data_IF_184149332488
#
_entry.id   IF_184149332488
#
_cell.length_a   1.000
_cell.length_b   1.000
_cell.length_c   1.000
_cell.angle_alpha   90.00
_cell.angle_beta   90.00
_cell.angle_gamma   90.00
#
_symmetry.space_group_name_H-M   'P 1'
#
loop_
_entity.id
_entity.type
_entity.pdbx_description
1 polymer ?
#
# COMPACT_ATOMS: atom_id res chain seq x y z
N UNK A 1 16.85 -31.58 -55.54
CA UNK A 1 15.52 -30.57 -55.59
C UNK A 1 16.30 -29.05 -54.82
N UNK A 2 16.15 -28.17 -55.61
CA UNK A 2 16.71 -26.92 -55.23
C UNK A 2 15.46 -26.07 -54.51
N UNK A 3 15.41 -26.45 -52.95
CA UNK A 3 14.18 -25.34 -51.83
C UNK A 3 14.51 -23.47 -52.66
N UNK A 4 13.55 -23.30 -53.43
CA UNK A 4 13.54 -22.07 -53.27
C UNK A 4 13.35 -21.15 -52.38
N UNK A 5 14.40 -20.59 -51.58
CA UNK A 5 14.00 -19.61 -50.17
C UNK A 5 13.49 -18.63 -51.06
N UNK A 6 11.72 -18.46 -50.66
CA UNK A 6 11.03 -17.27 -50.94
C UNK A 6 11.24 -15.98 -50.01
N UNK A 7 11.78 -14.75 -50.29
CA UNK A 7 12.19 -13.49 -49.42
C UNK A 7 11.09 -12.77 -49.32
N UNK A 8 10.83 -12.72 -47.68
CA UNK A 8 9.24 -11.48 -47.79
C UNK A 8 9.31 -10.55 -48.82
N UNK A 9 7.95 -10.32 -49.27
CA UNK A 9 7.61 -9.07 -49.74
C UNK A 9 7.85 -7.64 -49.31
N UNK A 10 8.36 -6.44 -49.74
CA UNK A 10 8.17 -5.41 -49.32
C UNK A 10 6.67 -5.09 -48.95
N UNK A 11 5.80 -5.52 -49.42
CA UNK A 11 4.27 -5.53 -48.48
C UNK A 11 4.40 -5.82 -47.72
N UNK A 12 4.57 -7.11 -47.68
CA UNK A 12 4.37 -7.98 -46.17
C UNK A 12 5.23 -7.64 -45.10
N UNK A 13 6.43 -7.16 -45.28
CA UNK A 13 7.24 -6.33 -44.30
C UNK A 13 6.26 -5.34 -43.42
N UNK A 14 5.92 -4.30 -44.77
CA UNK A 14 5.13 -2.86 -44.24
C UNK A 14 3.53 -3.34 -43.52
N UNK A 15 2.91 -4.59 -43.53
CA UNK A 15 1.71 -4.89 -43.45
C UNK A 15 1.84 -5.63 -42.00
N UNK A 16 3.37 -6.11 -41.45
CA UNK A 16 3.72 -6.57 -40.43
C UNK A 16 3.84 -4.98 -39.33
N UNK A 17 4.64 -3.99 -40.08
CA UNK A 17 5.02 -2.98 -39.50
C UNK A 17 3.88 -2.29 -38.58
N UNK A 18 2.98 -2.22 -39.52
CA UNK A 18 1.51 -1.65 -39.00
C UNK A 18 1.30 -2.39 -38.07
N UNK A 19 0.75 -3.01 -38.20
CA UNK A 19 0.49 -4.51 -37.12
C UNK A 19 0.83 -4.34 -35.35
N UNK A 20 2.23 -4.45 -35.66
CA UNK A 20 3.22 -4.25 -34.47
C UNK A 20 3.13 -3.04 -33.96
N UNK A 21 2.78 -1.79 -34.78
CA UNK A 21 2.61 -0.22 -34.40
C UNK A 21 0.91 -0.51 -33.36
N UNK A 22 0.22 -0.80 -34.18
CA UNK A 22 -1.61 -0.60 -33.34
C UNK A 22 -1.40 -1.53 -32.22
N UNK A 23 -0.84 -2.84 -31.92
CA UNK A 23 -0.64 -3.66 -31.00
C UNK A 23 0.35 -2.58 -30.12
N UNK A 24 1.29 -1.95 -30.01
CA UNK A 24 2.14 -1.20 -29.15
C UNK A 24 0.74 -0.14 -28.71
N UNK A 25 0.39 0.64 -29.39
CA UNK A 25 -0.73 1.51 -28.61
C UNK A 25 -1.59 1.46 -27.87
N UNK A 26 -2.15 0.03 -28.49
CA UNK A 26 -3.28 -0.58 -27.25
C UNK A 26 -2.73 -1.27 -25.76
N UNK A 27 -1.81 -1.22 -25.75
CA UNK A 27 -0.82 -1.86 -24.47
C UNK A 27 -0.64 -0.59 -23.76
N UNK A 28 -0.64 0.40 -23.70
CA UNK A 28 -0.08 2.01 -23.04
C UNK A 28 -1.15 2.08 -22.10
N UNK A 29 -2.89 1.88 -22.45
CA UNK A 29 -3.95 2.06 -21.55
C UNK A 29 -4.38 0.73 -20.49
N UNK A 30 -3.93 -0.42 -20.78
CA UNK A 30 -3.58 -1.47 -19.99
C UNK A 30 -2.67 -1.70 -18.20
N UNK A 31 -1.73 -0.98 -19.46
CA UNK A 31 -0.58 -0.74 -17.61
C UNK A 31 -0.80 0.06 -17.03
N UNK A 32 -1.91 1.40 -17.27
CA UNK A 32 -2.45 2.43 -16.04
C UNK A 32 -3.42 1.16 -14.96
N UNK A 33 -4.33 0.82 -15.42
CA UNK A 33 -5.45 0.19 -14.98
C UNK A 33 -5.14 -1.30 -13.92
N UNK A 34 -3.53 -1.92 -14.67
CA UNK A 34 -2.49 -2.77 -13.31
C UNK A 34 -2.50 -2.06 -12.87
N UNK A 35 -1.63 -0.97 -12.80
CA UNK A 35 -0.79 0.33 -11.43
C UNK A 35 -2.32 -0.08 -10.82
N UNK A 36 -3.38 0.70 -11.25
CA UNK A 36 -4.03 1.32 -9.75
C UNK A 36 -5.00 -0.26 -9.38
N UNK A 37 -5.23 -1.14 -9.94
CA UNK A 37 -5.44 -2.37 -9.34
C UNK A 37 -4.43 -2.60 -8.19
N UNK A 38 -3.60 -3.05 -8.20
CA UNK A 38 -2.18 -3.25 -7.50
C UNK A 38 -2.28 -2.39 -6.17
N UNK A 39 -2.03 -0.73 -6.45
CA UNK A 39 -1.98 0.07 -5.32
C UNK A 39 -3.75 -0.04 -4.40
N UNK A 40 -4.87 -0.39 -5.32
CA UNK A 40 -5.95 -0.75 -4.41
C UNK A 40 -5.84 -2.18 -3.53
N UNK A 41 -5.88 -2.92 -4.34
CA UNK A 41 -5.33 -4.11 -3.35
C UNK A 41 -4.37 -4.01 -2.15
N UNK A 42 -3.55 -3.38 -2.35
CA UNK A 42 -2.62 -2.92 -1.41
C UNK A 42 -3.61 -1.92 -0.40
N UNK A 43 -4.09 -0.89 -0.45
CA UNK A 43 -5.11 -0.21 -0.15
C UNK A 43 -5.84 -0.77 1.04
N UNK A 44 -6.48 -1.89 -0.16
CA UNK A 44 -7.72 -2.86 0.64
C UNK A 44 -7.09 -3.77 1.91
N UNK A 45 -6.22 -4.65 1.32
CA UNK A 45 -5.03 -5.59 2.62
C UNK A 45 -4.58 -4.56 3.53
N UNK A 46 -4.26 -3.59 3.61
CA UNK A 46 -3.87 -2.62 4.57
C UNK A 46 -4.68 -2.17 5.30
N UNK A 47 -5.86 -1.64 4.88
CA UNK A 47 -7.22 -1.28 6.01
C UNK A 47 -8.26 -2.55 6.75
N UNK A 48 -8.05 -3.79 5.81
CA UNK A 48 -8.27 -5.02 6.47
C UNK A 48 -7.51 -5.93 8.08
N UNK A 49 -5.97 -5.54 7.72
CA UNK A 49 -4.98 -5.77 8.84
C UNK A 49 -5.18 -4.27 9.86
N UNK A 50 -5.49 -3.09 9.49
CA UNK A 50 -5.99 -1.91 10.72
C UNK A 50 -7.31 -2.58 11.29
N UNK A 51 -8.17 -2.72 10.52
CA UNK A 51 -9.65 -3.27 11.17
C UNK A 51 -8.82 -4.30 12.17
N UNK A 52 -8.72 -5.31 12.05
CA UNK A 52 -8.02 -6.76 12.37
C UNK A 52 -7.85 -6.39 13.81
N UNK A 53 -6.43 -5.45 13.44
CA UNK A 53 -5.20 -5.15 14.90
C UNK A 53 -6.23 -4.29 15.85
N UNK A 54 -7.55 -3.46 15.10
CA UNK A 54 -8.21 -2.68 16.41
C UNK A 54 -8.88 -3.60 16.83
N UNK A 55 -9.90 -4.39 16.02
CA UNK A 55 -10.41 -5.63 16.89
C UNK A 55 -9.88 -6.25 18.13
N UNK A 56 -8.45 -6.69 17.89
CA UNK A 56 -7.73 -7.36 18.58
C UNK A 56 -7.33 -6.67 20.10
N UNK A 57 -7.07 -5.63 19.66
CA UNK A 57 -6.75 -4.33 21.08
C UNK A 57 -7.39 -3.84 21.87
N UNK A 58 -9.31 -4.62 21.18
CA UNK A 58 -10.22 -4.31 21.82
C UNK A 58 -10.40 -5.25 22.80
N UNK A 59 -10.07 -6.40 22.30
CA UNK A 59 -10.49 -8.01 22.84
C UNK A 59 -9.73 -8.35 23.70
N UNK A 60 -8.27 -7.92 23.30
CA UNK A 60 -7.20 -8.58 24.44
C UNK A 60 -6.87 -8.21 25.05
N UNK A 61 -7.24 -6.64 24.98
CA UNK A 61 -6.98 -5.18 25.92
C UNK A 61 -5.58 -5.02 25.71
N UNK A 62 -4.60 -5.40 24.91
CA UNK A 62 -3.27 -5.50 24.66
C UNK A 62 -2.92 -3.99 23.49
N UNK A 63 -1.81 -3.46 23.50
CA UNK A 63 -1.42 -2.75 22.35
C UNK A 63 -0.74 -3.29 21.17
N UNK A 64 -1.61 -3.21 20.09
CA UNK A 64 -0.53 -3.54 18.85
C UNK A 64 -0.14 -2.48 18.33
N UNK A 65 0.48 -2.64 17.42
CA UNK A 65 1.34 -1.90 16.95
C UNK A 65 2.02 -2.54 14.72
N UNK A 66 1.13 -1.76 14.56
CA UNK A 66 2.02 -1.92 12.61
C UNK A 66 3.14 -0.41 12.30
N UNK A 67 3.90 -1.28 11.86
CA UNK A 67 4.81 -0.46 11.64
C UNK A 67 5.66 -0.80 10.41
N UNK A 68 5.62 -0.02 9.49
CA UNK A 68 6.15 0.31 7.86
C UNK A 68 7.41 0.67 7.94
N UNK A 69 8.47 -0.77 7.42
CA UNK A 69 9.80 -0.71 7.23
C UNK A 69 10.18 0.10 6.85
N UNK A 70 11.23 1.26 7.36
CA UNK A 70 11.76 2.37 7.01
C UNK A 70 13.03 2.25 5.74
N UNK A 71 13.39 0.79 5.66
CA UNK A 71 14.14 0.42 4.51
C UNK A 71 13.60 -0.27 3.42
N UNK A 72 12.65 -0.74 3.31
CA UNK A 72 11.90 -1.87 2.54
C UNK A 72 10.40 -0.87 2.75
N UNK A 73 9.75 0.38 2.45
CA UNK A 73 8.96 1.15 2.30
C UNK A 73 7.56 0.30 1.96
N UNK A 74 7.80 -0.84 1.10
CA UNK A 74 6.61 -1.60 0.72
C UNK A 74 5.93 -2.72 1.93
N UNK A 75 6.80 -2.78 3.27
CA UNK A 75 7.29 -3.84 3.51
C UNK A 75 6.04 -3.25 5.06
N UNK A 76 5.02 -3.70 5.73
CA UNK A 76 4.85 -3.03 7.38
C UNK A 76 4.76 -4.68 8.28
N UNK A 77 5.36 -4.45 9.54
CA UNK A 77 4.97 -5.60 10.60
C UNK A 77 3.95 -5.21 11.20
N UNK A 78 3.15 -5.96 11.20
CA UNK A 78 2.16 -5.70 12.88
C UNK A 78 2.58 -6.70 14.14
N UNK A 79 2.53 -5.88 15.29
CA UNK A 79 3.19 -6.87 16.32
C UNK A 79 1.61 -6.69 17.88
N UNK A 80 2.10 -7.48 18.16
CA UNK A 80 1.45 -6.99 19.99
C UNK A 80 2.12 -6.36 20.72
N UNK A 81 2.27 -5.95 21.34
CA UNK A 81 2.78 -4.88 22.15
C UNK A 81 3.64 -3.77 21.35
N UNK A 82 4.43 -2.73 22.35
CA UNK A 82 4.85 -1.84 21.73
C UNK A 82 6.56 -2.40 21.31
N UNK A 83 6.78 -1.98 20.10
CA UNK A 83 8.13 -2.90 19.86
C UNK A 83 9.17 -1.51 20.70
N UNK A 84 10.01 -2.39 21.66
CA UNK A 84 11.06 -1.80 22.62
C UNK A 84 12.07 -2.68 22.33
N UNK A 85 12.27 -3.68 21.80
CA UNK A 85 13.42 -4.88 20.95
C UNK A 85 12.51 -6.36 20.10
N UNK A 86 13.23 -6.39 19.80
CA UNK A 86 13.72 -7.75 18.78
C UNK A 86 13.04 -8.82 18.85
N UNK A 87 12.04 -8.82 19.63
CA UNK A 87 11.01 -10.37 19.33
C UNK A 87 9.57 -9.79 18.53
N UNK A 88 9.96 -9.39 17.34
CA UNK A 88 9.28 -9.84 16.17
C UNK A 88 8.34 -11.13 15.94
N UNK A 89 7.34 -11.25 16.72
CA UNK A 89 5.97 -12.14 16.11
C UNK A 89 5.47 -11.55 15.10
N UNK A 90 5.90 -11.84 13.98
CA UNK A 90 4.93 -11.46 12.46
C UNK A 90 3.39 -12.44 12.96
N UNK A 91 2.17 -11.60 12.97
CA UNK A 91 0.95 -12.27 13.50
C UNK A 91 0.80 -12.56 11.81
N UNK A 92 0.76 -12.05 10.76
CA UNK A 92 0.64 -12.46 9.85
C UNK A 92 1.27 -11.66 8.18
N UNK A 93 2.25 -12.96 7.19
CA UNK A 93 3.01 -12.67 6.13
C UNK A 93 1.89 -11.79 4.71
N UNK A 94 0.77 -11.05 5.41
CA UNK A 94 0.17 -10.65 3.93
C UNK A 94 1.13 -9.97 2.66
N UNK A 95 2.36 -9.78 3.70
CA UNK A 95 3.13 -8.74 2.78
C UNK A 95 3.62 -9.79 1.50
N UNK A 96 3.30 -11.02 1.23
CA UNK A 96 4.16 -11.96 -0.32
C UNK A 96 3.01 -11.57 -1.27
N UNK A 97 2.23 -10.95 -1.03
CA UNK A 97 1.40 -10.41 -2.27
C UNK A 97 1.02 -9.03 -2.50
N UNK A 98 1.76 -8.46 -1.76
CA UNK A 98 1.84 -7.01 -2.26
C UNK A 98 3.18 -6.48 -2.73
N UNK A 99 3.23 -6.15 -4.18
CA UNK A 99 4.16 -5.73 -4.80
C UNK A 99 5.01 -5.24 -4.29
N UNK A 100 6.77 -5.40 -4.67
CA UNK A 100 7.68 -4.68 -4.00
C UNK A 100 7.68 -2.96 -4.54
N UNK A 101 6.88 -2.99 -5.20
CA UNK A 101 7.21 -1.34 -5.69
C UNK A 101 5.77 -0.51 -5.28
N UNK A 102 5.16 -0.76 -4.28
CA UNK A 102 4.32 -0.23 -2.88
C UNK A 102 4.76 0.42 -2.52
N UNK A 103 4.49 1.80 -2.33
CA UNK A 103 5.73 2.62 -0.88
C UNK A 103 4.33 2.93 -0.18
N UNK A 104 4.63 3.05 1.26
CA UNK A 104 3.50 3.38 2.30
C UNK A 104 4.13 4.82 2.79
N UNK A 105 3.18 5.73 2.94
CA UNK A 105 3.42 7.22 3.62
C UNK A 105 2.83 7.55 4.45
N UNK A 106 2.76 7.38 5.94
CA UNK A 106 1.44 7.92 6.86
C UNK A 106 1.78 8.81 7.60
N UNK A 107 0.96 10.04 7.48
CA UNK A 107 0.60 11.12 8.23
C UNK A 107 -0.17 10.86 8.94
N UNK A 108 -0.68 11.72 9.91
CA UNK A 108 -1.83 11.81 11.25
C UNK A 108 -1.80 13.57 11.75
N UNK A 109 -3.43 13.55 12.50
CA UNK A 109 -3.79 14.59 12.77
C UNK A 109 -4.07 14.37 14.39
N UNK A 110 -3.38 14.70 15.49
CA UNK A 110 -3.73 14.24 16.71
C UNK A 110 -5.14 15.37 17.29
N UNK A 111 -5.79 14.91 18.56
CA UNK A 111 -6.53 15.46 18.79
C UNK A 111 -6.12 17.46 19.64
N UNK A 112 -4.93 17.25 20.38
CA UNK A 112 -4.15 18.53 20.23
C UNK A 112 -3.89 19.02 19.07
N UNK A 113 -4.59 19.16 17.96
CA UNK A 113 -4.42 19.81 16.54
C UNK A 113 -2.68 19.50 16.12
N UNK A 114 -1.99 18.63 16.76
CA UNK A 114 -0.17 18.74 16.43
C UNK A 114 -0.32 17.59 15.41
N UNK A 115 0.29 17.87 14.41
CA UNK A 115 0.38 16.37 13.30
C UNK A 115 1.78 15.75 12.95
N UNK A 116 1.25 14.55 13.12
CA UNK A 116 2.64 13.67 13.14
C UNK A 116 3.00 12.62 11.67
N UNK A 117 4.09 12.73 11.77
CA UNK A 117 4.59 11.65 10.50
C UNK A 117 5.61 10.59 10.57
N UNK A 118 5.00 9.06 10.49
CA UNK A 118 5.50 8.13 11.55
C UNK A 118 5.43 6.97 10.48
N UNK A 119 6.47 6.16 10.59
CA UNK A 119 5.72 4.67 10.28
C UNK A 119 5.42 3.73 10.88
N UNK A 120 4.95 4.56 12.37
CA UNK A 120 4.25 3.79 13.41
C UNK A 120 3.11 4.36 13.64
N UNK A 121 1.95 2.77 13.50
CA UNK A 121 0.74 3.21 14.00
C UNK A 121 0.63 2.06 15.51
N UNK A 122 -0.34 2.70 16.20
CA UNK A 122 -0.54 1.57 17.85
C UNK A 122 -1.89 1.99 17.71
N UNK A 123 -2.20 0.86 18.29
CA UNK A 123 -3.76 0.75 18.83
C UNK A 123 -4.13 0.34 20.64
N UNK A 124 -4.27 1.40 21.42
CA UNK A 124 -4.48 1.06 22.64
C UNK A 124 -5.52 1.17 22.79
N UNK A 125 -6.25 0.05 23.80
CA UNK A 125 -7.58 -0.52 24.04
C UNK A 125 -8.82 0.22 22.56
N UNK A 126 -7.99 0.15 21.52
CA UNK A 126 -9.24 -0.01 20.44
C UNK A 126 -9.30 1.84 19.85
N UNK A 127 -8.61 2.38 20.56
CA UNK A 127 -7.77 4.28 20.02
C UNK A 127 -6.52 4.00 19.41
N UNK A 128 -6.93 4.85 18.67
CA UNK A 128 -5.22 5.01 17.64
C UNK A 128 -4.64 6.05 18.57
N UNK A 129 -3.45 6.04 18.96
CA UNK A 129 -2.51 6.47 19.44
C UNK A 129 -1.60 6.91 19.21
N UNK A 130 -0.91 7.96 19.12
CA UNK A 130 0.79 8.29 18.74
C UNK A 130 2.02 7.34 19.57
N UNK A 131 3.04 7.11 18.73
CA UNK A 131 4.16 6.11 19.26
C UNK A 131 4.62 6.58 20.59
N UNK A 132 5.44 6.33 21.45
CA UNK A 132 5.59 6.07 22.95
C UNK A 132 6.36 6.74 23.79
N UNK A 133 6.68 8.00 23.21
CA UNK A 133 7.86 8.85 24.16
C UNK A 133 6.80 10.04 24.79
N UNK A 134 6.70 9.46 26.11
CA UNK A 134 5.76 10.13 26.77
C UNK A 134 4.08 9.92 27.05
N UNK A 135 3.09 10.70 27.60
CA UNK A 135 1.34 10.64 27.48
C UNK A 135 1.30 10.24 26.03
N UNK A 136 0.77 8.69 25.27
CA UNK A 136 0.38 8.68 24.22
C UNK A 136 -0.47 9.46 23.75
N UNK A 137 -0.48 10.35 22.94
CA UNK A 137 -1.57 11.31 22.35
C UNK A 137 -2.90 10.32 21.31
N UNK A 138 -3.62 10.73 21.35
CA UNK A 138 -4.41 9.94 20.82
C UNK A 138 -4.76 10.96 19.18
N UNK A 139 -4.81 10.10 17.91
CA UNK A 139 -5.00 10.18 16.74
C UNK A 139 -6.31 10.41 16.08
N UNK A 140 -6.61 12.02 15.70
CA UNK A 140 -7.50 11.90 15.48
C UNK A 140 -8.14 11.47 14.17
N UNK A 141 -7.36 11.46 13.29
CA UNK A 141 -7.35 11.23 11.51
C UNK A 141 -5.80 10.91 11.23
N UNK A 142 -6.04 10.06 10.95
CA UNK A 142 -5.03 9.40 9.62
C UNK A 142 -4.90 9.22 8.43
N UNK A 143 -3.95 9.97 7.74
CA UNK A 143 -4.03 9.80 6.28
C UNK A 143 -3.08 8.68 5.85
N UNK A 144 -3.01 7.91 5.06
CA UNK A 144 -2.40 7.05 4.55
C UNK A 144 -2.03 7.14 2.89
N UNK A 145 -1.27 7.19 2.59
CA UNK A 145 -0.52 6.98 0.45
C UNK A 145 -0.08 5.70 0.97
N UNK A 146 -0.80 5.29 -0.31
CA UNK A 146 -0.26 3.94 -0.68
C UNK A 146 0.09 4.44 -2.50
N UNK A 147 1.17 4.07 -3.02
CA UNK A 147 1.68 4.59 -4.28
C UNK A 147 2.34 3.37 -4.51
N UNK A 148 2.48 3.64 -5.99
CA UNK A 148 3.26 2.78 -7.07
C UNK A 148 4.86 3.18 -7.65
N UNK A 149 5.44 3.01 -7.65
CA UNK A 149 6.91 3.07 -7.79
C UNK A 149 7.19 3.70 -9.07
N UNK A 150 7.36 4.66 -9.34
CA UNK A 150 7.24 5.21 -11.00
C UNK A 150 6.19 5.41 -11.86
N UNK A 151 4.86 5.80 -10.62
CA UNK A 151 3.61 6.10 -11.27
C UNK A 151 3.32 7.37 -10.91
N UNK A 152 2.14 8.25 -11.07
CA UNK A 152 1.34 9.13 -10.62
C UNK A 152 0.82 9.16 -9.66
N UNK A 153 -0.28 7.95 -10.12
CA UNK A 153 -1.38 7.59 -9.50
C UNK A 153 -0.88 7.30 -8.06
N UNK A 154 -2.10 7.24 -7.09
CA UNK A 154 -1.65 6.68 -5.68
C UNK A 154 -3.10 6.79 -5.01
N UNK A 155 -3.21 6.02 -4.23
CA UNK A 155 -4.42 5.36 -3.03
C UNK A 155 -4.53 6.73 -1.95
N UNK A 156 -5.05 7.53 -1.39
CA UNK A 156 -5.34 8.04 -0.49
C UNK A 156 -6.39 7.56 0.67
N UNK A 157 -5.90 6.97 1.82
CA UNK A 157 -6.59 6.16 2.99
C UNK A 157 -6.61 7.54 3.70
N UNK A 158 -7.78 7.76 4.01
CA UNK A 158 -8.65 8.81 5.28
C UNK A 158 -9.12 7.83 6.04
N UNK A 159 -8.43 7.26 7.54
CA UNK A 159 -9.26 6.58 8.67
C UNK A 159 -9.15 7.36 9.87
N UNK A 160 -10.94 7.10 10.66
CA UNK A 160 -10.81 7.75 11.41
C UNK A 160 -10.40 7.03 12.46
N UNK A 161 -9.47 7.71 13.59
CA UNK A 161 -8.84 7.15 14.87
C UNK A 161 -9.97 6.72 16.20
N UNK A 162 -11.02 7.34 15.98
CA UNK A 162 -11.83 7.21 17.39
C UNK A 162 -12.82 6.25 16.65
N UNK A 163 -13.48 6.25 15.42
CA UNK A 163 -14.76 5.46 14.83
C UNK A 163 -14.22 4.09 14.49
N UNK A 164 -12.76 4.60 13.26
CA UNK A 164 -12.00 2.82 12.68
C UNK A 164 -13.05 3.04 11.70
N UNK A 165 -13.63 3.86 10.78
CA UNK A 165 -13.82 4.18 9.55
C UNK A 165 -13.14 4.81 8.75
N UNK A 166 -12.99 4.41 7.35
CA UNK A 166 -11.94 4.43 6.57
C UNK A 166 -12.71 5.36 5.07
N UNK A 167 -12.10 5.58 4.13
CA UNK A 167 -12.62 5.98 3.15
C UNK A 167 -10.73 5.71 2.30
N UNK A 168 -11.19 5.43 0.64
CA UNK A 168 -10.32 5.16 -0.14
C UNK A 168 -10.73 5.86 -1.19
N UNK A 169 -9.76 6.58 -1.52
CA UNK A 169 -9.57 7.68 -3.00
C UNK A 169 -8.58 7.36 -3.56
N UNK A 170 -8.64 6.98 -4.80
CA UNK A 170 -7.82 6.71 -5.95
C UNK A 170 -7.51 8.19 -6.78
N UNK A 171 -6.28 8.31 -6.71
CA UNK A 171 -5.76 9.56 -7.24
C UNK A 171 -4.99 9.54 -8.72
N UNK A 172 -4.50 10.62 -8.98
CA UNK A 172 -3.66 11.50 -10.18
C UNK A 172 -3.07 12.40 -9.80
#
# INVERSE_FOLDING_TARGET
MKKESKGFTLLEMTVVLVLICLLGVALVPSMKMVYRQEIRKAADILCADLMTIRKQAIATNVTYSLVVDPTEEYKYTISPGIIQSTVTKRINNYNDSISPNIKYTISGECEDGTTYSSTLICYMKGKLVEGFVGTPKEVKELTIIVTYDGTPEYAEIVYDGFTGRYSITIKN
#
